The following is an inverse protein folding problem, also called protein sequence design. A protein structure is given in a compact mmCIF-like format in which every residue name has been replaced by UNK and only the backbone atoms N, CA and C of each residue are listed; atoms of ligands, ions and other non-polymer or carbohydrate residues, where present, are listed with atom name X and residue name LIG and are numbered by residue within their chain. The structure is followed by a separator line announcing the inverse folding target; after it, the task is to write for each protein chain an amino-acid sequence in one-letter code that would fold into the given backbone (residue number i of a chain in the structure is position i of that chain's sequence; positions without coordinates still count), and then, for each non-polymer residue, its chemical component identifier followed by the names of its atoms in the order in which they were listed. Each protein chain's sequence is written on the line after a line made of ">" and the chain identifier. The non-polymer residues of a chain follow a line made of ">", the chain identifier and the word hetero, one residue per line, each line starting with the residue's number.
data_IF_965669734028
#
_entry.id   IF_965669734028
#
_cell.length_a   1.000
_cell.length_b   1.000
_cell.length_c   1.000
_cell.angle_alpha   90.00
_cell.angle_beta   90.00
_cell.angle_gamma   90.00
#
_symmetry.space_group_name_H-M   'P 1'
#
loop_
_entity.id
_entity.type
_entity.pdbx_description
1 polymer ?
#
# COMPACT_ATOMS: atom_id res chain seq x y z
N UNK A 1 12.50 -58.86 -22.12
CA UNK A 1 12.23 -57.01 -21.49
C UNK A 1 11.86 -56.19 -22.90
N UNK A 2 11.06 -56.01 -22.55
CA UNK A 2 10.19 -55.52 -24.13
C UNK A 2 10.60 -54.04 -23.56
N UNK A 3 10.73 -53.44 -24.24
CA UNK A 3 11.37 -52.18 -24.97
C UNK A 3 10.11 -51.29 -25.17
N UNK A 4 9.37 -50.55 -24.14
CA UNK A 4 8.06 -49.81 -24.81
C UNK A 4 8.88 -48.18 -25.46
N UNK A 5 8.51 -49.04 -26.96
CA UNK A 5 9.05 -47.93 -27.64
C UNK A 5 8.01 -46.86 -27.70
N UNK A 6 8.19 -45.77 -26.94
CA UNK A 6 7.55 -44.34 -27.21
C UNK A 6 6.29 -44.39 -28.75
N UNK A 7 5.32 -44.18 -28.07
CA UNK A 7 3.98 -43.89 -29.01
C UNK A 7 4.49 -43.06 -29.89
N UNK A 8 5.09 -41.70 -29.49
CA UNK A 8 5.24 -40.58 -30.20
C UNK A 8 6.31 -39.91 -30.83
N UNK A 9 6.45 -39.56 -31.31
CA UNK A 9 7.51 -39.10 -32.18
C UNK A 9 8.48 -38.28 -31.85
N UNK A 10 9.88 -37.81 -32.00
CA UNK A 10 10.48 -36.56 -30.88
C UNK A 10 9.88 -35.01 -31.23
N UNK A 11 9.23 -35.21 -32.43
CA UNK A 11 8.28 -33.84 -32.98
C UNK A 11 7.26 -33.79 -31.87
N UNK A 12 6.49 -34.79 -31.90
CA UNK A 12 4.96 -34.90 -31.36
C UNK A 12 5.32 -34.58 -29.15
N UNK A 13 6.33 -35.16 -29.34
CA UNK A 13 6.78 -35.02 -27.40
C UNK A 13 7.38 -33.28 -27.52
N UNK A 14 8.05 -32.69 -28.12
CA UNK A 14 8.74 -31.36 -28.42
C UNK A 14 7.14 -30.45 -28.55
N UNK A 15 6.31 -30.68 -29.37
CA UNK A 15 5.05 -29.98 -29.34
C UNK A 15 3.89 -30.35 -28.27
N UNK A 16 4.42 -31.72 -27.55
CA UNK A 16 3.47 -31.30 -26.34
C UNK A 16 4.15 -30.52 -25.00
N UNK A 17 5.87 -30.37 -24.78
CA UNK A 17 6.08 -29.77 -24.33
C UNK A 17 6.28 -27.94 -24.27
N UNK A 18 6.04 -27.19 -25.85
CA UNK A 18 5.60 -26.33 -26.27
C UNK A 18 4.40 -25.82 -25.98
N UNK A 19 2.93 -26.81 -25.11
CA UNK A 19 1.95 -26.39 -24.99
C UNK A 19 2.07 -26.63 -24.00
N UNK A 20 2.53 -27.52 -23.08
CA UNK A 20 2.30 -27.38 -21.45
C UNK A 20 3.42 -25.53 -21.12
N UNK A 21 4.41 -25.78 -21.83
CA UNK A 21 5.00 -24.21 -22.10
C UNK A 21 4.23 -22.79 -22.07
N UNK A 22 3.56 -22.71 -23.38
CA UNK A 22 2.73 -22.01 -23.42
C UNK A 22 1.22 -21.96 -22.31
N UNK A 23 0.88 -22.63 -21.64
CA UNK A 23 -0.30 -23.32 -20.51
C UNK A 23 0.77 -22.11 -19.54
N UNK A 24 2.20 -22.41 -19.02
CA UNK A 24 2.87 -21.99 -17.92
C UNK A 24 2.64 -20.33 -18.45
N UNK A 25 3.28 -20.13 -19.45
CA UNK A 25 3.59 -18.72 -19.88
C UNK A 25 2.40 -18.22 -19.97
N UNK A 26 1.06 -18.68 -19.80
CA UNK A 26 -0.45 -17.87 -19.76
C UNK A 26 -0.56 -17.63 -18.19
N UNK A 27 -0.24 -18.49 -17.74
CA UNK A 27 -1.03 -18.90 -15.92
C UNK A 27 0.21 -17.70 -15.23
N UNK A 28 1.66 -17.35 -15.67
CA UNK A 28 2.39 -16.43 -15.53
C UNK A 28 2.06 -15.04 -15.73
N UNK A 29 1.56 -14.71 -16.89
CA UNK A 29 0.93 -14.05 -17.26
C UNK A 29 -0.74 -12.92 -16.40
N UNK A 30 -0.90 -13.98 -16.51
CA UNK A 30 -2.66 -13.95 -15.15
C UNK A 30 -2.07 -13.71 -14.08
N UNK A 31 -1.71 -14.10 -13.48
CA UNK A 31 -0.47 -14.05 -12.21
C UNK A 31 0.16 -12.84 -11.77
N UNK A 32 1.01 -12.22 -12.64
CA UNK A 32 1.29 -10.50 -12.77
C UNK A 32 0.51 -9.92 -13.32
N UNK A 33 -0.24 -9.88 -13.64
CA UNK A 33 -1.56 -8.88 -14.08
C UNK A 33 -2.22 -9.06 -12.93
N UNK A 34 -2.92 -9.55 -11.75
CA UNK A 34 -3.62 -9.82 -10.74
C UNK A 34 -2.40 -8.95 -9.90
N UNK A 35 -0.89 -9.31 -9.59
CA UNK A 35 0.30 -8.33 -8.74
C UNK A 35 -0.10 -6.81 -9.18
N UNK A 36 -0.58 -6.62 -10.14
CA UNK A 36 -0.35 -4.98 -10.76
C UNK A 36 -1.41 -4.94 -10.34
N UNK A 37 -2.81 -5.44 -10.46
CA UNK A 37 -4.18 -4.64 -9.80
C UNK A 37 -4.29 -4.57 -8.73
N UNK A 38 -3.65 -5.54 -7.73
CA UNK A 38 -3.71 -5.23 -6.45
C UNK A 38 -2.35 -4.42 -6.03
N UNK A 39 -1.58 -3.92 -6.47
CA UNK A 39 -1.06 -2.92 -6.49
C UNK A 39 -1.86 -1.48 -6.28
N UNK A 40 -2.13 -1.87 -7.70
CA UNK A 40 -2.81 -0.19 -8.57
C UNK A 40 -4.61 0.06 -7.02
N UNK A 41 -4.92 -1.41 -6.61
CA UNK A 41 -6.03 -1.00 -5.39
C UNK A 41 -4.84 -0.27 -4.19
N UNK A 42 -4.10 -0.81 -3.76
CA UNK A 42 -3.60 -0.10 -2.79
C UNK A 42 -2.85 1.09 -2.58
N UNK A 43 -2.79 1.24 -4.38
CA UNK A 43 -2.41 2.64 -4.08
C UNK A 43 -3.93 3.91 -4.72
N UNK A 44 -4.71 3.34 -4.97
CA UNK A 44 -6.36 3.74 -4.49
C UNK A 44 -6.84 3.81 -3.05
N UNK A 45 -6.69 3.00 -2.57
CA UNK A 45 -6.81 3.03 -1.11
C UNK A 45 -6.01 4.45 -0.69
N UNK A 46 -4.68 3.92 -0.49
CA UNK A 46 -3.58 5.35 0.32
C UNK A 46 -4.24 6.72 -0.19
N UNK A 47 -4.23 6.52 -1.67
CA UNK A 47 -4.29 7.93 -2.51
C UNK A 47 -6.23 8.28 -1.38
N UNK A 48 -7.27 7.80 -1.00
CA UNK A 48 -8.99 7.83 -1.17
C UNK A 48 -8.07 8.35 0.64
N UNK A 49 -7.62 7.43 1.27
CA UNK A 49 -7.31 7.85 3.01
C UNK A 49 -6.79 8.99 3.17
N UNK A 50 -5.93 9.77 2.34
CA UNK A 50 -5.09 11.16 2.37
C UNK A 50 -5.89 11.71 1.92
N UNK A 51 -6.66 11.78 0.89
CA UNK A 51 -7.78 12.73 0.54
C UNK A 51 -9.12 13.39 1.65
N UNK A 52 -9.26 12.01 2.55
CA UNK A 52 -10.34 11.95 3.41
C UNK A 52 -9.33 12.45 4.90
N UNK A 53 -8.87 12.25 4.81
CA UNK A 53 -7.31 12.96 5.95
C UNK A 53 -7.24 14.34 5.92
N UNK A 54 -6.99 15.28 4.76
CA UNK A 54 -7.06 16.35 4.02
C UNK A 54 -8.24 16.37 4.46
N UNK A 55 -9.19 16.47 4.18
CA UNK A 55 -11.05 17.10 3.87
C UNK A 55 -11.63 17.06 5.55
N UNK A 56 -10.87 16.19 6.53
CA UNK A 56 -10.91 15.81 8.28
C UNK A 56 -10.47 16.89 8.82
N UNK A 57 -9.08 17.39 8.58
CA UNK A 57 -8.48 18.19 9.30
C UNK A 57 -8.36 19.95 8.56
N UNK A 58 -9.69 20.19 7.32
CA UNK A 58 -10.05 21.86 7.75
C UNK A 58 -10.94 22.16 8.75
N UNK A 59 -11.68 21.16 9.29
CA UNK A 59 -12.63 21.39 10.34
C UNK A 59 -11.82 21.56 11.69
N UNK A 60 -10.61 20.83 11.61
CA UNK A 60 -10.18 21.03 12.59
C UNK A 60 -10.56 19.60 13.60
N UNK A 61 -11.39 18.53 13.20
CA UNK A 61 -12.05 17.53 13.48
C UNK A 61 -10.64 16.63 14.35
N UNK A 62 -11.17 16.12 15.94
CA UNK A 62 -10.36 15.82 16.94
C UNK A 62 -11.17 14.64 17.46
N UNK A 63 -10.70 14.02 17.84
CA UNK A 63 -11.36 12.76 19.20
C UNK A 63 -10.37 12.34 19.89
N UNK A 64 -10.58 12.90 20.96
CA UNK A 64 -10.05 13.37 22.33
C UNK A 64 -8.73 13.73 21.86
N UNK A 65 -7.41 13.36 22.33
CA UNK A 65 -6.12 14.13 22.02
C UNK A 65 -5.47 13.55 20.33
N UNK A 66 -6.37 13.06 19.95
CA UNK A 66 -5.92 12.66 18.44
C UNK A 66 -6.51 13.69 17.61
N UNK A 67 -5.96 13.48 16.11
CA UNK A 67 -6.64 14.52 15.12
C UNK A 67 -7.29 13.26 14.37
N UNK A 68 -8.51 12.95 13.93
CA UNK A 68 -9.15 12.81 12.90
C UNK A 68 -8.67 12.38 11.84
N UNK A 69 -7.85 13.42 11.03
CA UNK A 69 -7.32 13.12 10.09
C UNK A 69 -6.53 11.97 10.29
N UNK A 70 -5.47 12.32 10.92
CA UNK A 70 -4.38 11.27 11.73
C UNK A 70 -4.79 9.81 11.80
N UNK A 71 -5.97 9.72 12.76
CA UNK A 71 -6.62 8.58 12.64
C UNK A 71 -6.89 8.16 11.95
N UNK A 72 -7.64 8.25 10.39
CA UNK A 72 -7.67 8.20 8.70
C UNK A 72 -6.74 7.38 8.28
N UNK A 73 -5.80 8.34 8.49
CA UNK A 73 -4.71 7.88 8.05
C UNK A 73 -3.88 6.72 8.74
N UNK A 74 -3.72 6.44 9.98
CA UNK A 74 -2.92 5.49 10.00
C UNK A 74 -4.12 4.16 9.75
N UNK A 75 -5.59 4.09 9.52
CA UNK A 75 -6.66 3.17 9.35
C UNK A 75 -6.30 2.92 7.85
N UNK A 76 -5.30 3.73 7.06
CA UNK A 76 -5.28 3.84 5.69
C UNK A 76 -3.78 2.91 5.74
N UNK A 77 -3.54 3.08 6.82
CA UNK A 77 -1.80 2.46 6.63
C UNK A 77 -1.86 1.16 6.93
N UNK A 78 -3.22 0.73 7.75
CA UNK A 78 -3.40 -0.49 8.39
C UNK A 78 -4.01 -1.42 7.08
N UNK A 79 -4.71 -0.65 5.80
CA UNK A 79 -5.31 -1.02 4.44
C UNK A 79 -4.13 -1.46 3.52
N UNK A 80 -2.94 -0.29 3.99
CA UNK A 80 -1.96 -0.55 3.06
C UNK A 80 -0.85 -1.85 3.58
N UNK A 81 -0.98 -2.30 4.84
CA UNK A 81 -0.30 -3.18 5.71
C UNK A 81 -1.45 -4.72 4.92
N UNK A 82 -2.15 -4.66 4.96
CA UNK A 82 -2.81 -5.97 4.24
C UNK A 82 -2.81 -6.18 3.05
N UNK A 83 -2.73 -4.85 1.99
CA UNK A 83 -2.59 -5.00 0.74
C UNK A 83 -1.18 -5.59 0.31
N UNK A 84 0.07 -5.47 1.43
CA UNK A 84 1.21 -5.35 1.27
C UNK A 84 1.17 -7.34 1.53
N UNK A 85 1.04 -7.50 2.89
CA UNK A 85 0.24 -8.87 3.01
C UNK A 85 -0.07 -10.18 1.89
N UNK A 86 -0.90 -9.51 1.24
CA UNK A 86 -1.88 -10.28 0.06
C UNK A 86 -0.82 -9.98 -1.17
N UNK A 87 -0.45 -9.54 -1.38
CA UNK A 87 0.73 -9.16 -2.10
C UNK A 87 1.86 -10.28 -2.34
N UNK A 88 2.22 -10.46 -1.14
CA UNK A 88 3.54 -10.61 -0.83
C UNK A 88 3.67 -12.29 -0.67
N UNK A 89 2.70 -12.93 0.49
CA UNK A 89 2.52 -13.66 0.94
C UNK A 89 1.50 -14.72 0.35
N UNK A 90 0.67 -13.95 -0.66
CA UNK A 90 -0.16 -15.33 -1.25
C UNK A 90 0.31 -15.15 -2.81
N UNK A 91 0.51 -13.64 -3.44
CA UNK A 91 0.60 -13.63 -4.64
C UNK A 91 1.79 -13.63 -5.50
N UNK A 92 2.70 -13.49 -4.71
CA UNK A 92 4.19 -13.25 -5.16
C UNK A 92 4.56 -14.68 -5.37
N UNK A 93 4.61 -15.27 -4.27
CA UNK A 93 4.98 -16.83 -3.89
C UNK A 93 4.37 -17.69 -5.67
N UNK A 94 2.88 -17.42 -5.76
CA UNK A 94 2.18 -18.22 -7.03
C UNK A 94 2.88 -17.56 -8.34
N UNK A 95 3.39 -16.46 -8.58
CA UNK A 95 4.18 -15.98 -9.54
C UNK A 95 5.15 -16.66 -10.13
N UNK A 96 5.84 -16.57 -8.58
CA UNK A 96 7.47 -17.24 -8.87
C UNK A 96 7.63 -18.89 -9.02
N UNK A 97 6.58 -19.65 -8.80
CA UNK A 97 6.28 -21.00 -8.61
C UNK A 97 5.71 -21.39 -10.04
N UNK A 98 5.10 -20.66 -10.62
CA UNK A 98 5.00 -20.28 -12.17
C UNK A 98 6.25 -20.26 -13.34
N UNK A 99 6.89 -19.28 -12.91
CA UNK A 99 8.36 -18.71 -13.51
C UNK A 99 9.27 -20.41 -13.25
N UNK A 100 8.98 -20.83 -12.13
CA UNK A 100 10.01 -21.52 -11.74
C UNK A 100 9.51 -22.78 -12.55
N UNK A 101 8.21 -23.19 -13.08
CA UNK A 101 7.69 -24.59 -13.76
C UNK A 101 7.72 -24.16 -14.95
N UNK A 102 7.34 -23.49 -15.59
CA UNK A 102 7.85 -22.32 -16.93
C UNK A 102 9.64 -22.47 -17.59
N UNK A 103 10.46 -22.26 -16.93
CA UNK A 103 12.04 -22.62 -16.87
C UNK A 103 12.44 -24.18 -16.69
N UNK A 104 11.57 -24.74 -16.06
CA UNK A 104 11.87 -26.49 -16.38
C UNK A 104 11.20 -27.14 -17.90
N UNK A 105 10.45 -26.37 -18.05
CA UNK A 105 9.71 -26.50 -18.91
C UNK A 105 10.45 -26.46 -20.03
N UNK A 106 10.95 -25.08 -20.29
CA UNK A 106 11.81 -24.20 -21.30
C UNK A 106 13.33 -25.33 -21.44
N UNK A 107 13.76 -25.85 -19.99
CA UNK A 107 15.01 -26.47 -20.33
C UNK A 107 14.94 -28.17 -20.75
N UNK A 108 13.73 -28.43 -20.91
CA UNK A 108 13.38 -29.66 -21.68
C UNK A 108 13.26 -29.63 -23.05
N UNK A 109 12.77 -28.18 -23.76
CA UNK A 109 12.61 -27.33 -25.01
C UNK A 109 13.79 -27.67 -25.36
N UNK A 110 14.44 -26.89 -24.64
CA UNK A 110 16.27 -26.40 -25.24
C UNK A 110 16.62 -27.63 -25.46
N UNK A 111 16.67 -29.02 -25.25
CA UNK A 111 17.28 -30.36 -25.95
C UNK A 111 16.93 -29.83 -27.34
N UNK A 112 16.21 -29.64 -27.83
CA UNK A 112 15.40 -30.32 -29.29
C UNK A 112 15.74 -28.55 -30.00
N UNK A 113 15.06 -27.29 -29.27
CA UNK A 113 14.99 -26.15 -29.47
C UNK A 113 16.08 -25.15 -29.04
N UNK A 114 17.35 -25.31 -28.95
CA UNK A 114 18.39 -24.65 -28.18
C UNK A 114 18.25 -22.96 -27.92
N UNK A 115 17.24 -22.69 -28.67
CA UNK A 115 16.63 -20.84 -28.96
C UNK A 115 15.39 -20.47 -27.97
N UNK A 116 14.86 -21.78 -27.71
CA UNK A 116 13.60 -21.28 -26.58
C UNK A 116 14.25 -20.98 -25.47
N UNK A 117 14.66 -19.98 -24.85
CA UNK A 117 14.95 -19.64 -23.43
C UNK A 117 14.79 -18.10 -23.36
N UNK A 118 13.32 -17.83 -23.39
CA UNK A 118 12.83 -16.99 -22.82
C UNK A 118 12.49 -16.67 -21.79
N UNK A 119 12.02 -17.61 -20.74
CA UNK A 119 11.41 -17.13 -19.73
C UNK A 119 13.04 -16.85 -18.66
N UNK A 120 13.60 -18.09 -19.01
CA UNK A 120 15.33 -17.77 -18.47
C UNK A 120 15.60 -16.54 -18.63
N UNK A 121 16.02 -16.44 -19.56
CA UNK A 121 16.75 -14.87 -19.95
C UNK A 121 16.01 -14.32 -18.91
N UNK A 122 14.75 -13.83 -19.32
CA UNK A 122 13.75 -12.25 -18.22
C UNK A 122 14.38 -13.03 -16.97
N UNK A 123 14.63 -13.89 -16.30
CA UNK A 123 14.84 -14.30 -14.69
C UNK A 123 16.61 -13.52 -14.41
N UNK A 124 16.98 -14.00 -15.63
CA UNK A 124 18.69 -13.57 -15.78
C UNK A 124 18.87 -12.28 -15.98
N UNK A 125 17.64 -11.71 -16.78
CA UNK A 125 17.76 -10.05 -17.05
C UNK A 125 17.35 -9.13 -15.99
N UNK A 126 16.53 -9.82 -14.79
CA UNK A 126 15.69 -9.38 -13.92
C UNK A 126 16.68 -8.53 -12.48
N UNK A 127 17.38 -9.28 -11.84
CA UNK A 127 18.17 -8.31 -11.05
C UNK A 127 18.60 -6.74 -11.63
N UNK A 128 18.13 -5.93 -9.92
CA UNK A 128 18.44 -3.95 -10.52
C UNK A 128 19.85 -3.90 -9.50
N UNK A 129 20.33 -3.32 -9.93
CA UNK A 129 21.82 -2.86 -9.19
C UNK A 129 21.21 -1.16 -8.58
N UNK A 130 20.53 -1.15 -7.31
CA UNK A 130 20.45 0.05 -6.69
C UNK A 130 21.22 1.00 -6.61
N UNK A 131 21.30 2.27 -6.59
CA UNK A 131 21.93 3.28 -6.71
C UNK A 131 22.31 3.37 -4.96
N UNK A 132 23.25 3.76 -4.82
CA UNK A 132 23.77 4.23 -3.01
C UNK A 132 22.88 4.69 -2.38
N UNK A 133 21.95 5.38 -2.64
CA UNK A 133 20.51 6.17 -2.33
C UNK A 133 19.95 4.83 -1.55
N UNK A 134 19.38 3.89 -2.74
CA UNK A 134 18.16 3.08 -2.68
C UNK A 134 18.85 2.40 -1.93
N UNK A 135 20.36 2.07 -2.12
CA UNK A 135 20.65 0.59 -0.88
C UNK A 135 20.60 1.02 0.25
N UNK A 136 20.68 1.89 0.68
CA UNK A 136 20.95 2.46 2.02
C UNK A 136 19.28 2.22 2.31
N UNK A 137 18.60 3.23 2.14
CA UNK A 137 17.24 3.75 2.30
C UNK A 137 16.40 1.93 2.23
N UNK A 138 16.61 1.16 1.89
CA UNK A 138 15.91 -0.38 1.38
C UNK A 138 16.44 -1.18 2.28
N UNK A 139 17.75 -0.91 3.42
CA UNK A 139 18.36 -1.92 4.13
C UNK A 139 19.48 -3.17 3.21
N UNK A 140 19.54 -2.84 1.68
CA UNK A 140 20.06 -3.45 1.28
C UNK A 140 21.47 -2.52 0.89
N UNK A 141 22.29 -3.00 1.68
CA UNK A 141 24.08 -2.45 1.84
C UNK A 141 24.69 -2.77 0.66
N UNK A 142 24.52 -4.26 0.25
CA UNK A 142 25.18 -4.66 -0.89
C UNK A 142 24.30 -5.64 -1.55
N UNK A 143 24.56 -6.12 -2.66
CA UNK A 143 24.28 -6.73 -4.32
C UNK A 143 22.63 -6.24 -4.49
N UNK A 144 22.39 -6.98 -6.01
CA UNK A 144 21.11 -6.87 -6.65
C UNK A 144 20.04 -7.43 -6.15
N UNK A 145 18.99 -6.05 -6.37
CA UNK A 145 17.85 -6.30 -5.75
C UNK A 145 16.56 -6.99 -7.22
N UNK A 146 16.41 -8.19 -6.41
CA UNK A 146 15.57 -9.10 -6.80
C UNK A 146 14.01 -8.83 -6.67
N UNK A 147 13.26 -9.69 -7.15
CA UNK A 147 11.72 -9.15 -7.35
C UNK A 147 10.93 -9.03 -6.13
N UNK A 148 11.23 -9.77 -5.10
CA UNK A 148 10.69 -9.52 -3.65
C UNK A 148 11.33 -8.47 -2.99
N UNK A 149 12.99 -7.87 -3.69
CA UNK A 149 13.00 -6.49 -2.99
C UNK A 149 12.44 -5.54 -3.33
N UNK A 150 12.67 -4.96 -4.49
CA UNK A 150 11.33 -4.42 -5.26
C UNK A 150 10.24 -4.01 -5.08
N UNK A 151 9.36 -4.98 -4.36
CA UNK A 151 8.36 -5.30 -3.70
C UNK A 151 8.07 -4.71 -2.54
N UNK A 152 9.26 -5.09 -1.63
CA UNK A 152 9.54 -4.67 -0.02
C UNK A 152 9.50 -3.51 -0.43
N UNK A 153 10.51 -2.76 -1.06
CA UNK A 153 11.09 -1.40 -1.29
C UNK A 153 9.71 -0.37 -1.79
N UNK A 154 9.02 -0.87 -2.69
CA UNK A 154 7.33 -0.14 -2.81
C UNK A 154 6.39 0.08 -1.83
N UNK A 155 5.77 -1.27 -1.05
CA UNK A 155 5.61 -0.46 -0.04
C UNK A 155 6.23 -0.13 1.31
N UNK A 156 7.61 0.24 1.20
CA UNK A 156 8.13 0.57 2.43
C UNK A 156 7.74 2.14 2.48
N UNK A 157 8.43 2.70 0.43
CA UNK A 157 8.05 4.21 0.36
C UNK A 157 6.82 4.37 0.73
N UNK A 158 5.86 3.65 0.47
CA UNK A 158 4.30 4.54 0.46
C UNK A 158 3.87 4.20 1.69
N UNK A 159 4.57 3.56 2.79
CA UNK A 159 4.04 3.16 4.65
C UNK A 159 4.90 4.29 4.93
N UNK A 160 5.77 4.64 4.30
CA UNK A 160 6.75 6.15 4.91
C UNK A 160 5.93 7.18 4.59
N UNK A 161 5.26 7.29 3.52
CA UNK A 161 4.81 8.43 3.09
C UNK A 161 3.31 8.58 3.97
N UNK A 162 2.73 7.69 4.30
CA UNK A 162 1.47 7.97 5.01
C UNK A 162 1.90 8.21 6.69
N UNK A 163 3.07 7.34 7.06
CA UNK A 163 3.09 7.77 8.61
C UNK A 163 3.83 9.29 8.32
N UNK A 164 4.46 9.78 7.81
CA UNK A 164 4.56 11.34 7.29
C UNK A 164 3.71 11.98 7.25
N UNK A 165 2.78 11.38 6.76
CA UNK A 165 1.28 12.10 6.80
C UNK A 165 0.29 12.19 8.14
N UNK A 166 0.56 10.95 8.88
CA UNK A 166 -0.36 11.14 10.15
C UNK A 166 0.52 11.94 10.95
N UNK A 167 1.58 12.16 11.16
CA UNK A 167 2.73 12.77 12.32
C UNK A 167 2.35 14.11 11.91
N UNK A 168 2.68 14.68 10.66
CA UNK A 168 2.16 15.90 10.28
C UNK A 168 1.27 16.25 10.86
N UNK A 169 -0.07 15.52 10.47
CA UNK A 169 -1.58 15.92 10.77
C UNK A 169 -2.03 16.06 12.43
N UNK A 170 -1.04 14.98 13.13
CA UNK A 170 -0.99 15.15 15.10
C UNK A 170 -0.52 16.35 15.56
N UNK A 171 0.53 16.25 14.59
CA UNK A 171 1.44 17.70 14.97
C UNK A 171 0.69 18.31 14.94
N UNK A 172 0.33 19.14 13.82
CA UNK A 172 -0.40 20.48 13.42
C UNK A 172 -1.35 20.59 14.22
N UNK A 173 -2.50 19.31 14.81
CA UNK A 173 -3.84 19.46 15.81
C UNK A 173 -3.21 20.09 17.39
N UNK A 174 -2.19 19.53 17.63
CA UNK A 174 -0.97 19.54 18.68
C UNK A 174 -1.02 21.19 19.09
N UNK A 175 -0.40 21.86 17.90
CA UNK A 175 0.30 23.28 18.18
C UNK A 175 -1.24 23.60 18.07
N UNK A 176 -1.95 23.61 17.07
CA UNK A 176 -3.30 24.28 17.48
C UNK A 176 -4.16 24.68 18.69
N UNK A 177 -3.81 23.27 19.72
CA UNK A 177 -3.93 23.10 20.99
C UNK A 177 -3.30 24.52 21.93
N UNK A 178 -1.99 24.38 21.30
CA UNK A 178 -1.05 24.88 22.26
C UNK A 178 -0.88 26.05 22.31
N UNK A 179 -1.52 26.91 20.73
CA UNK A 179 -1.60 28.45 20.87
C UNK A 179 -3.08 28.86 21.30
N UNK A 180 -3.98 28.39 21.93
CA UNK A 180 -5.04 28.75 22.04
C UNK A 180 -5.02 29.24 23.55
N UNK A 181 -4.67 29.62 23.88
CA UNK A 181 -4.16 30.56 25.57
C UNK A 181 -5.01 30.51 26.22
N UNK A 182 -5.28 31.14 27.45
CA UNK A 182 -6.31 31.00 28.29
C UNK A 182 -7.08 32.37 28.47
N UNK A 183 -6.42 33.38 27.34
CA UNK A 183 -7.04 34.77 27.24
C UNK A 183 -7.96 34.86 26.63
N UNK A 184 -8.45 34.14 25.67
CA UNK A 184 -9.48 34.08 25.09
C UNK A 184 -10.16 33.51 25.78
N UNK A 185 -10.83 32.86 26.72
CA UNK A 185 -11.82 32.25 27.40
C UNK A 185 -12.30 33.58 28.65
N UNK A 186 -10.81 34.18 28.86
CA UNK A 186 -11.46 35.48 29.83
C UNK A 186 -12.07 36.59 29.16
N UNK A 187 -11.65 36.67 27.64
CA UNK A 187 -12.12 38.63 27.42
C UNK A 187 -13.84 37.69 27.13
N UNK A 188 -14.23 36.17 26.80
CA UNK A 188 -15.71 35.71 26.53
C UNK A 188 -16.26 35.92 27.89
N UNK A 189 -15.67 35.72 28.90
CA UNK A 189 -16.88 35.55 30.34
C UNK A 189 -16.78 37.32 30.60
N UNK A 190 -16.05 38.22 30.54
CA UNK A 190 -16.16 39.48 30.77
C UNK A 190 -16.72 39.89 29.91
N UNK A 191 -16.99 39.69 28.45
CA UNK A 191 -17.63 40.31 27.79
C UNK A 191 -19.28 40.14 28.04
N UNK A 192 -19.66 38.88 28.85
CA UNK A 192 -20.99 38.51 28.98
C UNK A 192 -21.75 39.00 30.10
N UNK A 193 -21.02 38.76 31.35
CA UNK A 193 -21.12 39.50 32.59
C UNK A 193 -21.51 40.97 32.40
N UNK A 194 -20.85 41.68 31.70
CA UNK A 194 -21.23 42.95 31.82
C UNK A 194 -22.70 43.66 31.51
N UNK A 195 -23.28 42.14 30.06
CA UNK A 195 -24.28 42.72 29.93
C UNK A 195 -25.33 42.32 30.50
N UNK A 196 -25.58 41.46 31.51
CA UNK A 196 -26.72 40.87 32.80
C UNK A 196 -26.80 41.76 33.85
N UNK A 197 -25.84 43.14 33.44
CA UNK A 197 -25.68 44.23 35.23
C UNK A 197 -27.35 45.12 34.61
N UNK A 198 -27.33 45.44 33.46
CA UNK A 198 -28.44 46.48 33.25
C UNK A 198 -29.69 46.25 32.66
N UNK A 199 -30.58 45.07 33.50
CA UNK A 199 -31.83 44.76 32.90
C UNK A 199 -32.20 43.92 34.34
N UNK A 200 -32.36 45.26 35.50
CA UNK A 200 -34.09 44.73 36.60
C UNK A 200 -34.17 46.14 37.20
N UNK A 201 -35.72 46.70 36.92
CA UNK A 201 -36.27 46.83 38.03
C UNK A 201 -37.27 46.25 38.12
N UNK A 202 -37.69 45.60 39.43
CA UNK A 202 -38.47 45.92 40.39
C UNK A 202 -39.83 46.12 40.57
N UNK A 203 -40.34 45.40 41.34
CA UNK A 203 -41.69 45.00 41.40
C UNK A 203 -42.73 45.82 40.96
N UNK A 204 -44.04 45.43 40.96
CA UNK A 204 -45.37 45.83 41.12
C UNK A 204 -46.71 45.44 41.02
N UNK A 205 -46.94 45.17 42.40
CA UNK A 205 -48.29 44.48 42.90
C UNK A 205 -49.66 45.51 42.82
N UNK A 206 -50.80 44.78 42.30
CA UNK A 206 -51.98 45.09 43.09
C UNK A 206 -53.14 44.90 42.15
N UNK A 207 -54.10 44.11 42.75
CA UNK A 207 -55.49 44.06 42.47
C UNK A 207 -56.40 44.52 41.23
N UNK A 208 -57.32 43.57 40.95
CA UNK A 208 -58.11 43.99 41.05
C UNK A 208 -59.67 43.70 39.95
N UNK A 209 -60.87 42.11 40.75
CA UNK A 209 -61.76 42.66 40.22
C UNK A 209 -62.34 41.06 39.17
#
# INVERSE_FOLDING_TARGET
>A
MFARKSKFSQTDQVSLYVEMWKQSVEVQKHFNEIEWRIRGLALTVATFALGAAGWTARDGATVGPFSLGALVVVLGLLLWYAFYFVDRAWYHPLLKAAVKHGEALEQEIMRSLPVAGMTQAITAGSPYEPSRVVAILSGKRTGPMHSEDKLVWFYKVGAAALVVAAIALQSATSFAFASTGPEELVVRVEHDTSQRSHGAPAGSAARAR
#
